data_IF_032766101191
#
_entry.id   IF_032766101191
#
_cell.length_a   1.000
_cell.length_b   1.000
_cell.length_c   1.000
_cell.angle_alpha   90.00
_cell.angle_beta   90.00
_cell.angle_gamma   90.00
#
_symmetry.space_group_name_H-M   'P 1'
#
loop_
_entity.id
_entity.type
_entity.pdbx_description
1 polymer ?
#
# COMPACT_ATOMS: atom_id res chain seq x y z
N UNK A 1 7.64 -1.76 30.61
CA UNK A 1 6.17 -1.18 30.19
C UNK A 1 6.26 -1.44 28.35
N UNK A 2 5.00 -1.30 28.03
CA UNK A 2 4.59 -1.28 26.43
C UNK A 2 4.48 0.05 25.84
N UNK A 3 4.94 0.05 24.64
CA UNK A 3 5.20 1.75 23.97
C UNK A 3 3.84 2.45 23.97
N UNK A 4 2.99 3.32 24.22
CA UNK A 4 1.68 3.55 23.70
C UNK A 4 1.87 4.84 22.35
N UNK A 5 1.12 4.36 20.79
CA UNK A 5 1.67 5.11 19.67
C UNK A 5 0.01 5.28 19.02
N UNK A 6 -0.45 6.57 18.80
CA UNK A 6 -1.61 7.15 18.67
C UNK A 6 -1.99 6.72 16.49
N UNK A 7 -2.75 6.07 16.36
CA UNK A 7 -2.98 5.63 15.13
C UNK A 7 -3.51 6.24 14.50
N UNK A 8 -3.82 6.60 13.23
CA UNK A 8 -4.84 7.49 11.96
C UNK A 8 -5.32 6.67 11.22
N UNK A 9 -6.91 6.20 11.10
CA UNK A 9 -7.08 5.48 9.82
C UNK A 9 -7.14 6.42 8.80
N UNK A 10 -6.33 5.89 7.44
CA UNK A 10 -6.45 6.92 6.27
C UNK A 10 -7.88 6.41 5.60
N UNK A 11 -8.06 7.57 4.70
CA UNK A 11 -9.53 7.34 4.44
C UNK A 11 -9.29 6.42 2.86
N UNK A 12 -10.55 5.53 2.65
CA UNK A 12 -10.66 4.38 1.35
C UNK A 12 -10.62 3.26 1.70
N UNK A 13 -10.71 2.62 0.49
CA UNK A 13 -10.59 0.92 0.76
C UNK A 13 -8.83 0.74 -0.19
N UNK A 14 -8.21 -0.04 0.19
CA UNK A 14 -7.32 -0.07 -0.33
C UNK A 14 -7.06 -1.47 -0.75
N UNK A 15 -6.23 -1.88 -2.01
CA UNK A 15 -5.86 -3.46 -2.53
C UNK A 15 -4.46 -3.32 -2.26
N UNK A 16 -4.08 -4.48 -2.40
CA UNK A 16 -3.01 -5.28 -2.73
C UNK A 16 -2.65 -6.15 -3.82
N UNK A 17 -1.97 -5.55 -4.90
CA UNK A 17 -2.07 -6.17 -5.87
C UNK A 17 -0.71 -6.93 -5.90
N UNK A 18 -0.69 -7.94 -6.74
CA UNK A 18 0.66 -8.71 -7.36
C UNK A 18 0.81 -8.67 -9.04
N UNK A 19 1.98 -8.18 -8.93
CA UNK A 19 2.49 -8.43 -10.27
C UNK A 19 3.47 -9.07 -10.19
N UNK A 20 4.09 -9.72 -11.81
CA UNK A 20 5.16 -9.96 -11.59
C UNK A 20 6.21 -9.25 -11.58
N UNK A 21 7.28 -10.16 -11.24
CA UNK A 21 8.61 -9.25 -10.51
C UNK A 21 9.56 -8.27 -11.55
N UNK A 22 9.57 -8.87 -13.21
CA UNK A 22 9.87 -8.04 -13.97
C UNK A 22 8.88 -6.89 -14.43
N UNK A 23 7.55 -6.39 -14.23
CA UNK A 23 6.78 -5.53 -14.82
C UNK A 23 7.54 -4.40 -14.50
N UNK A 24 7.30 -3.23 -15.43
CA UNK A 24 7.42 -2.13 -14.95
C UNK A 24 5.99 -1.69 -13.85
N UNK A 25 6.66 -0.61 -13.33
CA UNK A 25 5.62 -0.18 -12.31
C UNK A 25 4.51 0.68 -13.11
N UNK A 26 3.14 0.61 -13.26
CA UNK A 26 2.17 0.82 -13.99
C UNK A 26 1.64 2.05 -13.17
N UNK A 27 1.17 2.87 -13.87
CA UNK A 27 0.77 4.35 -13.89
C UNK A 27 -0.38 4.52 -12.60
N UNK A 28 -1.12 3.65 -12.63
CA UNK A 28 -1.94 3.59 -11.38
C UNK A 28 -1.34 3.40 -10.48
N UNK A 29 -0.24 2.61 -9.71
CA UNK A 29 0.18 2.45 -8.47
C UNK A 29 0.60 3.86 -7.92
N UNK A 30 0.95 4.89 -8.77
CA UNK A 30 0.80 5.92 -7.64
C UNK A 30 -0.06 7.31 -7.80
N UNK A 31 -0.28 7.71 -7.26
CA UNK A 31 -1.35 8.60 -6.47
C UNK A 31 -2.14 8.91 -5.64
N UNK A 32 -2.91 9.86 -5.68
CA UNK A 32 -3.56 10.45 -4.33
C UNK A 32 -3.68 8.79 -3.10
N UNK A 33 -3.64 9.31 -2.00
CA UNK A 33 -3.49 8.09 -0.83
C UNK A 33 -2.44 7.52 -0.48
N UNK A 34 -2.67 6.52 0.32
CA UNK A 34 -1.35 5.87 0.78
C UNK A 34 -0.83 4.84 -0.24
N UNK A 35 0.68 5.16 -0.92
CA UNK A 35 1.01 3.57 -1.44
C UNK A 35 2.47 3.16 -1.52
N UNK A 36 2.35 1.45 -1.56
CA UNK A 36 3.66 0.85 -1.46
C UNK A 36 3.93 0.44 -2.26
N UNK A 37 5.21 0.34 -2.84
CA UNK A 37 5.75 -0.31 -3.79
C UNK A 37 6.78 -1.06 -3.19
N UNK A 38 6.74 -2.31 -3.63
CA UNK A 38 8.00 -3.35 -3.12
C UNK A 38 8.05 -3.98 -4.43
N UNK A 39 9.01 -4.24 -4.77
CA UNK A 39 9.48 -5.31 -5.30
C UNK A 39 10.79 -6.21 -5.10
N UNK A 40 10.53 -7.35 -5.76
CA UNK A 40 11.66 -8.57 -5.41
C UNK A 40 11.65 -9.60 -6.74
N UNK A 41 12.74 -10.54 -6.08
CA UNK A 41 12.48 -11.35 -7.35
C UNK A 41 11.75 -11.96 -7.67
N UNK A 42 10.68 -12.30 -6.58
CA UNK A 42 9.14 -12.82 -7.05
C UNK A 42 8.18 -12.10 -7.63
N UNK A 43 8.23 -10.66 -7.03
CA UNK A 43 7.05 -10.19 -7.49
C UNK A 43 7.16 -8.98 -7.09
N UNK A 44 6.10 -8.41 -7.66
CA UNK A 44 6.00 -6.10 -7.86
C UNK A 44 4.62 -6.53 -7.00
N UNK A 45 4.82 -6.33 -5.72
CA UNK A 45 3.51 -6.10 -4.97
C UNK A 45 3.34 -4.78 -4.88
N UNK A 46 1.68 -4.00 -4.91
CA UNK A 46 1.72 -2.61 -4.68
C UNK A 46 0.58 -2.40 -4.24
N UNK A 47 0.99 -1.25 -3.20
CA UNK A 47 -0.60 -1.66 -1.77
C UNK A 47 -0.98 -0.34 -2.53
N UNK A 48 -2.36 0.17 -2.98
CA UNK A 48 -2.86 1.86 -3.37
C UNK A 48 -4.40 1.49 -3.03
N UNK A 49 -5.14 2.72 -3.39
CA UNK A 49 -6.50 3.15 -3.66
C UNK A 49 -6.90 1.89 -4.37
N UNK A 50 -8.00 0.87 -3.90
CA UNK A 50 -8.53 -0.26 -4.65
C UNK A 50 -9.54 0.36 -6.16
N UNK A 51 -9.95 1.40 -5.84
CA UNK A 51 -10.92 2.72 -6.91
C UNK A 51 -9.41 2.46 -8.10
N UNK A 52 -8.30 2.82 -8.27
CA UNK A 52 -7.07 2.58 -9.11
C UNK A 52 -6.78 1.20 -9.61
N UNK A 53 -6.68 0.45 -9.29
CA UNK A 53 -6.43 -1.27 -9.54
C UNK A 53 -7.58 -1.85 -10.54
N UNK A 54 -7.16 -1.70 -11.64
CA UNK A 54 -7.36 -2.54 -12.75
C UNK A 54 -8.24 -3.67 -12.79
N UNK A 55 -9.91 -4.07 -12.79
CA UNK A 55 -10.27 -5.32 -12.41
C UNK A 55 -9.34 -6.35 -13.17
N UNK A 56 -8.43 -6.37 -14.00
CA UNK A 56 -7.97 -7.72 -14.41
C UNK A 56 -6.91 -7.67 -13.62
N UNK A 57 -5.99 -7.38 -12.59
CA UNK A 57 -5.11 -7.43 -11.67
C UNK A 57 -5.37 -8.42 -11.09
N UNK A 58 -4.54 -9.45 -10.65
CA UNK A 58 -4.99 -10.39 -9.07
C UNK A 58 -4.34 -9.20 -7.73
N UNK A 59 -5.58 -9.31 -7.19
CA UNK A 59 -5.34 -8.49 -6.10
C UNK A 59 -6.09 -8.33 -4.80
N UNK A 60 -6.05 -8.59 -3.77
CA UNK A 60 -6.85 -8.44 -2.35
C UNK A 60 -6.98 -7.35 -2.10
N UNK A 61 -8.77 -6.80 -1.81
CA UNK A 61 -9.61 -5.64 -1.43
C UNK A 61 -10.17 -5.67 -0.16
N UNK A 62 -10.72 -4.49 -0.01
CA UNK A 62 -11.21 -4.20 1.20
C UNK A 62 -10.44 -3.91 2.67
N UNK A 63 -8.97 -3.62 2.34
CA UNK A 63 -8.00 -2.98 3.08
C UNK A 63 -8.08 -1.65 4.15
N UNK A 64 -7.92 -1.74 4.93
CA UNK A 64 -7.68 -0.21 5.80
C UNK A 64 -7.05 -0.61 5.86
N UNK A 65 -6.03 0.84 6.31
CA UNK A 65 -4.65 1.85 6.15
C UNK A 65 -4.70 2.48 7.59
N UNK A 66 -3.74 1.93 8.13
CA UNK A 66 -3.80 2.99 9.48
C UNK A 66 -1.79 3.95 9.29
N UNK A 67 -2.07 5.23 9.77
CA UNK A 67 -0.66 5.99 10.02
C UNK A 67 -0.39 6.16 11.36
N UNK A 68 0.75 5.37 11.82
CA UNK A 68 1.43 5.98 12.79
C UNK A 68 1.59 7.51 12.98
N UNK A 69 0.59 8.09 13.97
CA UNK A 69 1.49 9.26 14.35
C UNK A 69 2.39 9.33 15.39
N UNK A 70 3.58 10.38 14.72
CA UNK A 70 4.88 10.48 15.21
C UNK A 70 4.72 11.93 16.01
N UNK A 71 6.04 12.22 16.32
CA UNK A 71 7.33 12.04 15.68
C UNK A 71 8.05 10.70 16.27
N UNK A 72 8.68 10.13 15.35
CA UNK A 72 9.14 8.78 15.75
C UNK A 72 10.68 9.35 15.70
N UNK A 73 11.63 9.05 15.99
CA UNK A 73 13.44 9.13 15.66
C UNK A 73 13.51 8.21 14.66
N UNK A 74 14.20 9.02 13.99
CA UNK A 74 15.25 7.79 13.00
C UNK A 74 16.87 7.77 13.50
N UNK A 75 17.67 7.02 13.48
CA UNK A 75 18.31 7.17 14.45
C UNK A 75 19.27 6.02 13.46
#
# INVERSE_FOLDING_TARGET
MAAKVRLKQLPGSYAVSRLAAGETIPGWADGPGFVSITRTDDELSIVCLQDRVPHAIKQDIDWVAFKLLGPFAFD
#
